data_IF_128352339243
#
_entry.id   IF_128352339243
#
_cell.length_a   1.000
_cell.length_b   1.000
_cell.length_c   1.000
_cell.angle_alpha   90.00
_cell.angle_beta   90.00
_cell.angle_gamma   90.00
#
_symmetry.space_group_name_H-M   'P 1'
#
loop_
_entity.id
_entity.type
_entity.pdbx_description
1 polymer ?
#
# COMPACT_ATOMS: atom_id res chain seq x y z
N UNK A 1 -13.27 6.45 -4.40
CA UNK A 1 -12.92 5.10 -5.51
C UNK A 1 -11.49 5.55 -6.36
N UNK A 2 -10.46 5.04 -5.45
CA UNK A 2 -9.15 4.79 -6.31
C UNK A 2 -8.25 4.60 -5.40
N UNK A 3 -7.32 3.61 -5.99
CA UNK A 3 -6.19 3.16 -5.43
C UNK A 3 -5.12 4.59 -4.95
N UNK A 4 -4.70 4.03 -3.95
CA UNK A 4 -3.76 5.78 -3.58
C UNK A 4 -2.47 4.77 -3.12
N UNK A 5 -1.35 5.75 -3.54
CA UNK A 5 0.31 5.44 -3.39
C UNK A 5 0.87 6.49 -2.37
N UNK A 6 1.38 6.36 -1.21
CA UNK A 6 2.89 7.41 -0.57
C UNK A 6 3.79 7.90 -1.18
N UNK A 7 4.68 8.73 -0.99
CA UNK A 7 6.02 8.83 -1.46
C UNK A 7 6.63 7.71 -0.91
N UNK A 8 7.43 7.17 -1.75
CA UNK A 8 8.60 6.46 -1.03
C UNK A 8 9.71 6.94 -0.15
N UNK A 9 9.25 6.92 1.07
CA UNK A 9 9.88 7.67 2.29
C UNK A 9 10.03 6.57 2.96
N UNK A 10 9.35 5.30 2.92
CA UNK A 10 9.74 4.14 4.07
C UNK A 10 11.04 3.31 3.96
N UNK A 11 11.96 3.55 4.61
CA UNK A 11 13.80 2.71 4.88
C UNK A 11 13.59 1.13 4.32
N UNK A 12 13.74 0.53 3.49
CA UNK A 12 14.26 -0.86 3.46
C UNK A 12 15.43 -1.77 3.13
N UNK A 13 15.19 -2.45 2.95
CA UNK A 13 17.09 -3.45 2.75
C UNK A 13 17.71 -2.45 2.02
N UNK A 14 18.70 -2.16 1.87
CA UNK A 14 20.24 -2.01 1.08
C UNK A 14 19.49 -0.17 0.94
N UNK A 15 19.02 0.02 1.19
CA UNK A 15 18.87 1.41 1.22
C UNK A 15 17.79 2.13 0.35
N UNK A 16 16.96 1.06 -0.30
CA UNK A 16 15.60 1.34 -0.91
C UNK A 16 14.96 1.77 -0.57
N UNK A 17 14.21 2.63 -0.98
CA UNK A 17 12.75 3.30 -0.58
C UNK A 17 11.49 2.57 -1.08
N UNK A 18 10.30 2.48 0.24
CA UNK A 18 9.17 1.60 0.07
C UNK A 18 8.10 3.00 -0.13
N UNK A 19 6.82 2.54 -0.48
CA UNK A 19 5.79 3.08 -1.01
C UNK A 19 4.83 1.90 -0.21
N UNK A 20 3.93 2.61 -0.05
CA UNK A 20 2.32 1.89 0.25
C UNK A 20 1.49 2.52 -0.71
N UNK A 21 0.88 1.38 -0.94
CA UNK A 21 -0.19 1.37 -2.17
C UNK A 21 -1.66 0.73 -1.66
N UNK A 22 -2.95 1.70 -1.58
CA UNK A 22 -4.07 0.83 -0.63
C UNK A 22 -5.35 1.27 -2.03
N UNK A 23 -6.58 1.19 -1.53
CA UNK A 23 -7.35 1.36 -2.14
C UNK A 23 -8.52 1.90 -1.11
N UNK A 24 -9.38 2.81 -0.99
CA UNK A 24 -10.29 3.22 -0.56
C UNK A 24 -11.33 2.78 -0.57
N UNK A 25 -11.67 2.00 -1.42
CA UNK A 25 -12.68 1.13 -1.53
C UNK A 25 -12.69 -0.64 -1.57
N UNK A 26 -12.08 -1.11 -2.16
CA UNK A 26 -11.95 -2.75 -1.50
C UNK A 26 -10.87 -3.23 -1.90
N UNK A 27 -10.38 -4.48 -1.44
CA UNK A 27 -9.41 -5.46 -1.02
C UNK A 27 -9.20 -5.79 -3.04
N UNK A 28 -10.15 -6.02 -3.37
CA UNK A 28 -10.29 -6.22 -4.57
C UNK A 28 -9.96 -5.53 -5.52
N UNK A 29 -10.33 -4.29 -5.86
CA UNK A 29 -9.53 -3.32 -6.89
C UNK A 29 -7.87 -3.01 -6.32
N UNK A 30 -7.76 -3.55 -5.67
CA UNK A 30 -6.09 -2.95 -4.85
C UNK A 30 -5.39 -4.18 -5.51
N UNK A 31 -5.89 -5.45 -5.94
CA UNK A 31 -5.28 -6.79 -6.41
C UNK A 31 -5.26 -6.78 -7.98
N UNK A 32 -6.16 -6.19 -8.15
CA UNK A 32 -6.28 -6.19 -9.51
C UNK A 32 -5.58 -4.99 -9.95
N UNK A 33 -4.96 -4.26 -9.81
CA UNK A 33 -4.01 -2.94 -9.96
C UNK A 33 -2.75 -3.51 -9.52
N UNK A 34 -2.17 -4.44 -8.11
CA UNK A 34 -1.42 -4.70 -8.30
C UNK A 34 -0.77 -5.60 -9.42
N UNK A 35 -1.81 -6.72 -9.72
CA UNK A 35 -1.06 -7.17 -10.68
C UNK A 35 -1.10 -6.65 -12.36
N UNK A 36 -1.45 -5.84 -12.15
CA UNK A 36 -1.43 -4.70 -13.58
C UNK A 36 0.08 -3.75 -13.06
N UNK A 37 -0.11 -3.55 -12.29
CA UNK A 37 1.46 -2.64 -11.80
C UNK A 37 2.38 -4.09 -12.11
N UNK A 38 2.38 -5.02 -11.95
CA UNK A 38 3.37 -6.20 -11.90
C UNK A 38 3.60 -6.11 -10.30
N UNK A 39 3.15 -6.12 -9.29
CA UNK A 39 3.55 -6.51 -8.04
C UNK A 39 3.10 -8.21 -7.73
N UNK A 40 3.64 -8.60 -7.25
CA UNK A 40 3.58 -9.78 -6.81
C UNK A 40 2.57 -10.05 -5.38
N UNK A 41 1.34 -10.62 -5.33
CA UNK A 41 0.84 -10.72 -4.58
C UNK A 41 1.34 -10.97 -3.03
N UNK A 42 2.95 -11.73 -3.00
CA UNK A 42 3.18 -11.90 -1.88
C UNK A 42 4.04 -10.57 -0.85
N UNK A 43 3.78 -9.39 -1.75
CA UNK A 43 4.01 -8.08 -1.62
C UNK A 43 2.46 -7.72 -0.60
N UNK A 44 1.46 -8.26 -0.42
CA UNK A 44 0.53 -7.73 0.25
C UNK A 44 0.23 -8.22 1.78
N UNK A 45 0.24 -7.10 2.79
CA UNK A 45 -0.25 -7.27 4.43
C UNK A 45 -1.12 -6.74 4.62
N UNK A 46 -2.01 -7.68 4.73
CA UNK A 46 -3.54 -7.66 4.87
C UNK A 46 -4.24 -6.37 4.18
N UNK A 47 -3.61 -5.39 4.35
CA UNK A 47 -5.02 -3.91 3.63
C UNK A 47 -3.73 -3.07 2.50
N UNK A 48 -2.77 -3.37 2.44
CA UNK A 48 -2.19 -2.58 2.06
C UNK A 48 -0.47 -3.52 1.01
N UNK A 49 -0.33 -2.93 -0.04
CA UNK A 49 0.87 -4.03 -1.13
C UNK A 49 2.07 -2.63 -0.59
N UNK A 50 3.36 -3.22 -0.20
CA UNK A 50 4.43 -2.37 0.17
C UNK A 50 5.43 -2.50 -1.86
N UNK A 51 4.81 -1.38 -1.86
CA UNK A 51 6.05 -1.70 -3.48
C UNK A 51 7.63 -0.44 -3.17
N UNK A 52 8.52 -1.14 -3.72
CA UNK A 52 10.06 0.02 -4.03
C UNK A 52 9.41 1.18 -4.93
N UNK A 53 10.21 2.07 -4.61
CA UNK A 53 10.15 3.04 -5.46
C UNK A 53 10.45 3.29 -6.94
N UNK A 54 11.60 1.84 -7.38
CA UNK A 54 11.08 2.10 -8.71
C UNK A 54 9.90 1.84 -9.30
N UNK A 55 8.87 1.02 -8.57
CA UNK A 55 7.60 1.52 -9.32
C UNK A 55 6.57 2.50 -8.94
N UNK A 56 6.77 3.23 -8.06
CA UNK A 56 6.23 4.29 -7.82
C UNK A 56 5.71 5.62 -9.39
N UNK A 57 6.90 5.88 -9.55
CA UNK A 57 5.83 6.50 -10.78
C UNK A 57 5.07 5.81 -11.71
N UNK A 58 5.37 4.26 -11.91
CA UNK A 58 4.45 3.71 -12.68
C UNK A 58 3.14 2.93 -12.35
N UNK A 59 3.29 2.84 -10.65
CA UNK A 59 1.57 2.69 -9.96
C UNK A 59 0.79 4.84 -10.73
N UNK A 60 1.80 5.97 -10.35
CA UNK A 60 1.07 6.84 -10.66
C UNK A 60 0.53 7.01 -12.06
N UNK A 61 1.19 6.50 -12.93
CA UNK A 61 1.02 6.53 -14.46
C UNK A 61 -0.41 5.77 -15.03
N UNK A 62 -0.34 4.27 -14.10
CA UNK A 62 -1.20 3.71 -13.64
C UNK A 62 -2.80 4.47 -13.78
N UNK A 63 -2.59 5.47 -12.83
CA UNK A 63 -3.95 5.86 -12.40
C UNK A 63 -3.76 5.57 -10.68
N UNK A 64 -2.74 5.38 -9.97
CA UNK A 64 -2.64 5.64 -8.76
C UNK A 64 -2.82 7.07 -8.10
N UNK A 65 -3.40 7.18 -6.95
CA UNK A 65 -3.61 8.87 -6.88
C UNK A 65 -2.22 9.03 -5.53
N UNK A 66 -1.63 10.18 -5.77
CA UNK A 66 -0.14 10.04 -4.98
C UNK A 66 -0.67 10.95 -3.88
N UNK A 67 -0.73 10.70 -2.48
CA UNK A 67 -1.49 11.20 -1.25
C UNK A 67 -0.32 11.04 -0.24
N UNK A 68 -0.62 12.29 0.72
CA UNK A 68 0.28 11.82 1.94
C UNK A 68 0.34 10.25 2.54
N UNK A 69 1.19 9.49 3.40
CA UNK A 69 1.07 8.33 3.98
C UNK A 69 -0.16 8.38 5.17
N UNK A 70 -0.24 9.76 5.55
CA UNK A 70 -1.16 10.13 6.96
C UNK A 70 -2.87 10.00 6.19
N UNK A 71 -2.85 10.61 4.75
CA UNK A 71 -3.93 10.66 4.04
C UNK A 71 -4.41 9.63 3.92
N UNK A 72 -3.08 8.89 2.75
CA UNK A 72 -3.57 7.34 2.70
C UNK A 72 -4.21 6.71 3.83
N UNK A 73 -3.98 6.41 5.27
CA UNK A 73 -3.76 5.82 6.18
C UNK A 73 -5.37 6.02 6.66
N UNK A 74 -5.82 7.32 6.81
CA UNK A 74 -7.02 8.36 6.76
C UNK A 74 -7.95 7.38 5.98
N UNK A 75 -7.94 7.52 4.68
CA UNK A 75 -8.51 7.04 3.46
C UNK A 75 -9.26 5.77 3.99
N UNK A 76 -8.14 4.76 4.51
CA UNK A 76 -8.08 3.83 4.83
C UNK A 76 -8.52 2.97 5.59
N UNK A 77 -8.84 3.99 6.48
CA UNK A 77 -9.60 4.09 8.10
C UNK A 77 -10.94 4.15 7.71
N UNK A 78 -11.40 5.45 7.06
CA UNK A 78 -12.57 5.86 6.80
C UNK A 78 -13.31 4.52 5.72
N UNK A 79 -12.31 4.01 5.55
CA UNK A 79 -13.23 3.26 3.94
C UNK A 79 -13.51 1.66 5.03
N UNK A 80 -12.99 1.67 5.86
CA UNK A 80 -13.61 0.47 6.87
C UNK A 80 -12.34 -0.55 6.52
N UNK A 81 -11.40 -0.83 5.87
CA UNK A 81 -10.88 -1.69 5.08
C UNK A 81 -9.03 -1.78 6.08
N UNK A 82 -9.02 -0.90 7.19
CA UNK A 82 -7.64 -1.15 7.77
C UNK A 82 -7.57 -2.67 8.99
N UNK A 83 -6.84 -3.49 8.34
CA UNK A 83 -6.58 -4.54 9.33
C UNK A 83 -5.14 -4.67 10.13
N UNK A 84 -5.14 -3.61 11.27
CA UNK A 84 -4.18 -3.63 12.52
C UNK A 84 -4.18 -5.29 12.45
N UNK A 85 -2.30 -5.46 13.02
CA UNK A 85 -1.34 -6.44 13.35
C UNK A 85 -2.23 -6.32 14.34
N UNK A 86 -2.82 -7.62 15.35
CA UNK A 86 -2.95 -7.55 16.91
C UNK A 86 -1.84 -8.04 17.40
N UNK A 87 -1.45 -7.68 17.93
CA UNK A 87 -0.09 -8.07 18.84
C UNK A 87 -0.65 -9.18 19.69
N UNK A 88 0.03 -10.27 19.30
CA UNK A 88 -0.10 -11.36 20.13
C UNK A 88 1.20 -11.32 21.73
N UNK A 89 0.34 -11.43 22.86
CA UNK A 89 1.11 -11.40 23.83
C UNK A 89 2.37 -11.77 23.21
N UNK A 90 3.68 -12.03 23.90
CA UNK A 90 4.87 -12.33 23.59
C UNK A 90 4.57 -13.72 24.87
N UNK A 91 4.62 -14.23 24.15
CA UNK A 91 4.28 -16.04 25.14
C UNK A 91 6.11 -15.97 25.89
N UNK A 92 6.21 -16.25 26.94
CA UNK A 92 7.47 -15.76 27.94
C UNK A 92 7.95 -16.76 27.55
#
# INVERSE_FOLDING_TARGET
MSVLIDPPNWPGPRGLLWSHLVSDTSLEELHAFAALLGVPERAFDRDHYDVPETVHQRAVALGAEPVSSRELLSRLIAAGLRRRRRREPASG
#
